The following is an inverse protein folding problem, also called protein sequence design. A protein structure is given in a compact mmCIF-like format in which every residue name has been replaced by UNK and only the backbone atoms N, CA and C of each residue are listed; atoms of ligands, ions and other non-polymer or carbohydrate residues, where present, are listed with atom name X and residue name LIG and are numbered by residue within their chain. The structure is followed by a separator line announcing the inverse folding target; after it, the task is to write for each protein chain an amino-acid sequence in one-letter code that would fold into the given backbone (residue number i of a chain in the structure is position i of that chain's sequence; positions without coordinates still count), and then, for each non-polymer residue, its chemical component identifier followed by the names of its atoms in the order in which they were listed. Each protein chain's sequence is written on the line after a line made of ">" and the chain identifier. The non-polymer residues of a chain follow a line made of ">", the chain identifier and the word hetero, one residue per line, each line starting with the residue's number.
data_IF_654418185933
#
_entry.id   IF_654418185933
#
_cell.length_a   1.000
_cell.length_b   1.000
_cell.length_c   1.000
_cell.angle_alpha   90.00
_cell.angle_beta   90.00
_cell.angle_gamma   90.00
#
_symmetry.space_group_name_H-M   'P 1'
#
loop_
_entity.id
_entity.type
_entity.pdbx_description
1 polymer ?
#
# COMPACT_ATOMS: atom_id res chain seq x y z
N UNK A 1 -37.82 -9.16 -44.12
CA UNK A 1 -38.38 -8.29 -44.73
C UNK A 1 -37.80 -7.12 -44.23
N UNK A 2 -37.75 -6.08 -44.05
CA UNK A 2 -37.29 -4.61 -43.68
C UNK A 2 -36.75 -4.64 -42.13
N UNK A 3 -35.40 -3.53 -41.91
CA UNK A 3 -34.99 -2.53 -42.73
C UNK A 3 -35.52 -0.97 -42.23
N UNK A 4 -35.20 -0.43 -41.36
CA UNK A 4 -34.63 0.84 -41.19
C UNK A 4 -33.97 1.41 -40.05
N UNK A 5 -32.57 1.62 -39.93
CA UNK A 5 -32.31 3.01 -40.57
C UNK A 5 -32.40 4.51 -40.19
N UNK A 6 -32.30 4.14 -39.53
CA UNK A 6 -31.97 6.13 -38.69
C UNK A 6 -31.03 6.30 -38.81
N UNK A 7 -30.33 6.89 -39.55
CA UNK A 7 -29.09 7.75 -39.58
C UNK A 7 -29.77 8.98 -38.95
N UNK A 8 -28.86 9.42 -37.76
CA UNK A 8 -28.92 10.89 -37.23
C UNK A 8 -27.44 11.03 -37.02
N UNK A 9 -27.48 13.00 -37.07
CA UNK A 9 -26.39 13.53 -37.17
C UNK A 9 -25.19 13.85 -36.10
N UNK A 10 -24.16 13.79 -36.30
CA UNK A 10 -23.35 14.89 -36.63
C UNK A 10 -23.42 15.80 -35.49
N UNK A 11 -22.28 16.13 -34.32
CA UNK A 11 -21.45 17.12 -33.99
C UNK A 11 -20.35 16.76 -33.26
N UNK A 12 -19.45 17.18 -33.97
CA UNK A 12 -17.79 17.52 -33.26
C UNK A 12 -18.09 18.59 -32.59
N UNK A 13 -17.62 18.24 -31.22
CA UNK A 13 -16.77 18.67 -30.20
C UNK A 13 -15.42 19.25 -29.92
N UNK A 14 -14.88 19.34 -31.00
CA UNK A 14 -13.28 19.70 -30.45
C UNK A 14 -13.17 20.84 -29.34
N UNK A 15 -13.21 20.20 -27.89
CA UNK A 15 -12.47 21.10 -26.76
C UNK A 15 -11.30 20.76 -26.90
N UNK A 16 -10.51 22.25 -27.36
CA UNK A 16 -9.31 22.77 -27.12
C UNK A 16 -9.08 22.92 -25.49
N UNK A 17 -7.92 21.70 -24.88
CA UNK A 17 -7.21 21.76 -23.73
C UNK A 17 -6.61 22.48 -23.43
N UNK A 18 -6.15 23.99 -23.15
CA UNK A 18 -5.32 24.68 -22.59
C UNK A 18 -3.74 24.30 -22.60
N UNK A 19 -2.96 24.74 -23.58
CA UNK A 19 -1.56 24.67 -22.82
C UNK A 19 -1.21 24.83 -21.70
N UNK A 20 -1.09 24.26 -20.43
CA UNK A 20 0.04 24.66 -19.52
C UNK A 20 1.28 24.70 -19.61
N UNK A 21 1.48 26.33 -20.47
CA UNK A 21 2.32 27.21 -20.11
C UNK A 21 3.55 26.60 -18.82
N UNK A 22 4.41 25.92 -18.70
CA UNK A 22 5.18 26.01 -17.75
C UNK A 22 6.35 26.94 -17.34
N UNK A 23 5.85 28.02 -16.59
CA UNK A 23 6.37 29.05 -16.19
C UNK A 23 7.91 28.69 -15.89
N UNK A 24 8.71 29.44 -16.09
CA UNK A 24 9.95 28.75 -15.66
C UNK A 24 10.59 29.42 -13.86
N UNK A 25 10.56 28.84 -12.77
CA UNK A 25 10.98 28.60 -11.54
C UNK A 25 12.64 29.65 -11.39
N UNK A 26 12.03 31.02 -11.19
CA UNK A 26 13.07 31.38 -10.05
C UNK A 26 14.32 30.68 -9.76
N UNK A 27 15.59 31.16 -9.95
CA UNK A 27 16.62 30.41 -9.18
C UNK A 27 16.32 30.39 -7.67
N UNK A 28 16.32 28.98 -6.56
CA UNK A 28 16.21 29.35 -5.66
C UNK A 28 17.68 30.33 -4.69
N UNK A 29 17.61 31.09 -4.64
CA UNK A 29 18.98 32.13 -3.89
C UNK A 29 18.76 32.02 -2.35
N UNK A 30 19.63 31.03 -1.43
CA UNK A 30 20.16 31.30 -0.42
C UNK A 30 18.89 31.34 0.67
N UNK A 31 18.82 30.28 1.47
CA UNK A 31 18.36 30.10 2.29
C UNK A 31 19.67 31.19 3.35
N UNK A 32 19.91 32.11 3.52
CA UNK A 32 20.70 32.64 4.92
C UNK A 32 19.47 32.26 6.28
N UNK A 33 20.55 32.25 7.00
CA UNK A 33 20.46 31.66 8.60
C UNK A 33 19.61 33.17 9.10
N UNK A 34 18.66 33.08 10.44
CA UNK A 34 18.37 33.51 11.51
C UNK A 34 16.69 34.04 11.50
N UNK A 35 16.38 34.59 12.82
CA UNK A 35 17.12 35.40 14.17
C UNK A 35 16.89 34.27 15.54
N UNK A 36 17.42 34.63 16.41
CA UNK A 36 16.72 34.60 17.58
C UNK A 36 15.95 35.46 18.27
N UNK A 37 15.03 35.20 18.92
CA UNK A 37 14.57 36.31 20.19
C UNK A 37 12.73 36.39 19.85
N UNK A 38 12.14 36.39 20.69
CA UNK A 38 11.01 37.26 21.57
C UNK A 38 10.46 36.22 22.43
N UNK A 39 10.76 36.81 23.85
CA UNK A 39 10.06 36.46 25.03
C UNK A 39 8.73 37.19 25.40
N UNK A 40 7.40 36.62 25.49
CA UNK A 40 6.09 36.89 25.93
C UNK A 40 5.68 36.60 26.87
N UNK A 41 5.49 37.25 27.81
CA UNK A 41 4.48 37.03 29.42
C UNK A 41 3.15 37.42 28.88
N UNK A 42 2.54 36.28 29.76
CA UNK A 42 1.71 36.11 30.29
C UNK A 42 -0.07 36.75 29.88
N UNK A 43 -1.26 35.91 30.36
CA UNK A 43 -2.47 36.11 30.59
C UNK A 43 -2.88 35.01 30.97
N UNK A 44 -3.47 35.44 32.74
CA UNK A 44 -3.70 34.38 33.63
C UNK A 44 -5.47 34.52 32.98
N UNK A 45 -5.47 32.97 33.32
CA UNK A 45 -7.22 32.23 32.68
C UNK A 45 -7.65 31.41 33.50
N UNK A 46 -7.78 31.91 34.87
CA UNK A 46 -8.29 30.77 35.80
C UNK A 46 -9.76 30.03 35.58
N UNK A 47 -9.94 29.06 35.20
CA UNK A 47 -11.43 28.67 35.48
C UNK A 47 -11.44 26.99 36.40
N UNK A 48 -11.98 27.41 37.78
CA UNK A 48 -12.21 26.32 38.69
C UNK A 48 -13.30 25.66 38.47
N UNK A 49 -13.23 24.11 38.87
CA UNK A 49 -14.42 23.59 38.48
C UNK A 49 -14.37 22.06 37.89
N UNK A 50 -13.61 21.39 38.76
CA UNK A 50 -14.80 21.05 40.16
C UNK A 50 -15.35 19.41 39.24
N UNK A 51 -15.15 18.25 39.20
CA UNK A 51 -15.46 16.74 39.44
C UNK A 51 -14.86 15.87 39.03
N UNK A 52 -14.74 15.24 40.02
CA UNK A 52 -14.66 13.62 40.49
C UNK A 52 -13.73 13.17 39.76
N UNK A 53 -12.87 13.07 40.84
CA UNK A 53 -11.81 11.54 41.61
C UNK A 53 -12.40 10.66 40.42
N UNK A 54 -11.68 10.29 39.49
CA UNK A 54 -12.25 9.06 38.95
C UNK A 54 -11.05 8.32 38.76
N UNK A 55 -10.39 7.26 39.98
CA UNK A 55 -9.32 6.49 40.19
C UNK A 55 -9.74 5.53 39.38
N UNK A 56 -9.39 5.02 38.22
CA UNK A 56 -9.68 4.40 37.11
C UNK A 56 -8.18 3.62 36.87
N UNK A 57 -7.76 2.98 37.97
CA UNK A 57 -6.39 2.15 38.06
C UNK A 57 -6.36 0.94 37.21
N UNK A 58 -6.85 1.46 35.70
CA UNK A 58 -7.04 0.31 34.93
C UNK A 58 -5.78 0.79 34.02
N UNK A 59 -4.59 0.76 34.47
CA UNK A 59 -2.87 0.17 34.03
C UNK A 59 -3.52 -1.18 33.89
N UNK A 60 -4.29 -1.82 33.03
CA UNK A 60 -4.12 -3.03 32.25
C UNK A 60 -3.30 -3.39 31.53
N UNK A 61 -2.14 -3.23 31.75
CA UNK A 61 -0.49 -3.56 31.24
C UNK A 61 -1.22 -4.73 30.30
N UNK A 62 -0.96 -4.02 28.74
CA UNK A 62 -1.12 -5.10 27.87
C UNK A 62 0.33 -6.21 28.41
N UNK A 63 -0.66 -7.62 27.72
CA UNK A 63 0.36 -8.40 28.22
C UNK A 63 1.68 -8.26 27.11
N UNK A 64 2.71 -7.56 27.90
CA UNK A 64 4.00 -7.27 26.84
C UNK A 64 4.25 -8.64 26.49
N UNK A 65 4.00 -9.02 25.03
CA UNK A 65 3.96 -10.14 24.50
C UNK A 65 5.51 -10.27 24.46
N UNK A 66 5.84 -11.61 23.44
CA UNK A 66 7.52 -11.80 23.57
C UNK A 66 7.68 -10.69 22.62
N UNK A 67 8.62 -9.96 22.62
CA UNK A 67 9.70 -9.12 21.85
C UNK A 67 10.07 -9.74 20.54
N UNK A 68 9.58 -9.45 19.45
CA UNK A 68 10.25 -10.55 18.05
C UNK A 68 11.42 -9.52 17.63
N UNK A 69 12.36 -10.37 17.21
CA UNK A 69 13.39 -9.74 16.16
C UNK A 69 12.93 -9.53 14.92
N UNK A 70 14.34 -8.58 14.66
CA UNK A 70 14.32 -7.79 12.89
C UNK A 70 13.47 -9.10 11.26
N UNK A 71 12.74 -8.70 11.06
CA UNK A 71 12.48 -9.60 10.05
C UNK A 71 10.99 -10.60 10.64
N UNK A 72 11.26 -10.47 11.90
CA UNK A 72 9.75 -11.29 12.01
C UNK A 72 8.55 -10.82 11.94
N UNK A 73 7.11 -11.56 11.59
CA UNK A 73 5.85 -11.08 11.84
C UNK A 73 5.45 -10.55 12.81
N UNK A 74 4.45 -9.62 12.68
CA UNK A 74 4.37 -8.55 13.30
C UNK A 74 2.64 -8.21 13.19
N UNK A 75 2.06 -8.08 14.41
CA UNK A 75 1.01 -7.10 14.06
C UNK A 75 0.60 -6.03 14.54
N UNK A 76 1.28 -5.07 15.28
CA UNK A 76 1.57 -3.97 15.75
C UNK A 76 2.74 -3.57 16.20
N UNK A 77 3.38 -2.41 16.62
CA UNK A 77 4.82 -1.88 16.82
C UNK A 77 5.36 -2.43 18.34
N UNK A 78 4.02 -2.56 19.16
CA UNK A 78 3.92 -3.53 20.50
C UNK A 78 4.61 -4.98 20.36
N UNK A 79 4.87 -5.43 19.20
CA UNK A 79 5.08 -6.97 18.83
C UNK A 79 6.94 -6.60 18.84
N UNK A 80 7.22 -5.91 18.06
CA UNK A 80 8.95 -5.76 17.69
C UNK A 80 9.86 -5.03 18.90
N UNK A 81 11.12 -5.28 18.47
CA UNK A 81 11.68 -4.03 19.58
C UNK A 81 12.03 -3.04 19.91
N UNK A 82 12.59 -2.61 20.97
CA UNK A 82 12.92 -1.27 21.12
C UNK A 82 13.35 -0.53 19.74
N UNK A 83 12.95 0.55 19.18
CA UNK A 83 13.50 1.43 18.13
C UNK A 83 13.50 0.46 16.59
N UNK A 84 12.33 -0.57 16.68
CA UNK A 84 11.99 -1.30 15.74
C UNK A 84 10.08 -1.10 15.33
N UNK A 85 9.51 -1.03 13.99
CA UNK A 85 8.46 -0.73 14.44
C UNK A 85 7.75 -1.88 13.10
N UNK A 86 6.37 -1.77 13.06
CA UNK A 86 5.45 -3.16 12.57
C UNK A 86 5.04 -2.51 11.12
N UNK A 87 5.66 -3.09 10.12
CA UNK A 87 5.54 -2.45 8.42
C UNK A 87 5.00 -3.59 7.56
N UNK A 88 4.47 -3.02 6.78
CA UNK A 88 4.36 -4.06 5.31
C UNK A 88 3.25 -4.18 4.54
N UNK A 89 3.21 -4.75 3.51
CA UNK A 89 1.28 -5.00 2.44
C UNK A 89 0.99 -5.79 3.48
N UNK A 90 -0.57 -5.59 3.84
CA UNK A 90 -1.40 -6.29 4.11
C UNK A 90 -1.71 -5.58 5.72
N UNK A 91 -3.24 -6.76 5.70
CA UNK A 91 -4.28 -6.60 7.20
C UNK A 91 -4.13 -7.57 8.08
N UNK A 92 -4.45 -8.32 7.49
CA UNK A 92 -4.36 -9.75 8.50
C UNK A 92 -3.60 -9.41 9.24
N UNK A 93 -3.77 -10.43 10.43
CA UNK A 93 -2.81 -11.30 11.49
C UNK A 93 -1.59 -11.78 10.61
N UNK A 94 -0.54 -11.17 11.37
CA UNK A 94 0.98 -11.81 10.90
C UNK A 94 1.40 -11.60 9.50
N UNK A 95 0.98 -10.63 9.04
CA UNK A 95 0.83 -10.08 7.78
C UNK A 95 2.08 -8.98 7.67
N UNK A 96 2.73 -8.36 8.83
CA UNK A 96 3.18 -7.04 8.99
C UNK A 96 4.99 -7.82 9.16
N UNK A 97 6.22 -6.86 8.98
CA UNK A 97 7.15 -7.28 9.52
C UNK A 97 7.83 -6.22 10.53
N UNK A 98 8.88 -6.55 11.77
CA UNK A 98 9.54 -5.72 12.36
C UNK A 98 10.91 -5.56 11.42
N UNK A 99 10.88 -4.05 11.34
CA UNK A 99 12.15 -3.29 11.10
C UNK A 99 12.48 -2.59 11.91
N UNK A 100 13.84 -2.12 11.54
CA UNK A 100 14.24 -1.02 12.15
C UNK A 100 14.03 0.10 11.76
N UNK A 101 13.20 1.17 12.73
CA UNK A 101 13.00 2.23 12.50
C UNK A 101 13.57 3.47 12.10
N UNK A 102 15.53 3.37 12.45
CA UNK A 102 16.11 4.58 11.72
C UNK A 102 16.87 4.00 10.13
N UNK A 103 16.25 2.78 9.21
CA UNK A 103 16.99 2.41 8.18
C UNK A 103 17.16 3.08 7.25
N UNK A 104 17.43 2.91 6.11
CA UNK A 104 18.01 4.04 5.27
C UNK A 104 16.74 3.91 4.00
N UNK A 105 15.92 4.97 4.10
CA UNK A 105 14.41 4.89 3.22
C UNK A 105 14.89 5.80 2.16
N UNK A 106 13.94 5.37 1.17
CA UNK A 106 13.94 6.79 -0.13
C UNK A 106 13.40 8.05 -0.23
N UNK A 107 13.85 8.68 -0.31
CA UNK A 107 13.33 10.19 0.01
C UNK A 107 12.00 10.21 -1.29
N UNK A 108 11.51 9.44 -1.69
CA UNK A 108 10.16 9.40 -2.74
C UNK A 108 8.75 9.22 -1.72
N UNK A 109 8.13 9.87 -1.53
CA UNK A 109 7.36 10.21 -0.35
C UNK A 109 5.72 9.60 -1.47
N UNK A 110 5.32 8.38 -1.05
CA UNK A 110 4.42 7.59 -1.91
C UNK A 110 3.06 7.83 -0.18
N UNK A 111 1.72 7.98 -1.35
CA UNK A 111 0.61 7.73 -0.52
C UNK A 111 0.39 6.65 0.03
N UNK A 112 -0.13 6.01 0.80
CA UNK A 112 -0.78 4.82 1.43
C UNK A 112 -2.25 4.46 2.00
N UNK A 113 -2.81 3.55 1.96
CA UNK A 113 -4.08 3.21 2.76
C UNK A 113 -3.49 2.46 3.83
N UNK A 114 -3.85 3.20 4.94
CA UNK A 114 -3.99 2.28 6.47
C UNK A 114 -4.44 1.06 6.61
N UNK A 115 -4.44 0.34 7.50
CA UNK A 115 -4.83 -0.84 7.73
C UNK A 115 -6.40 -0.38 8.50
N UNK A 116 -6.23 0.60 9.08
CA UNK A 116 -7.11 1.55 9.68
C UNK A 116 -8.27 2.50 8.42
N UNK A 117 -8.07 2.19 7.12
CA UNK A 117 -8.67 2.92 6.57
C UNK A 117 -8.09 4.56 6.64
N UNK A 118 -6.61 4.95 7.14
CA UNK A 118 -6.44 6.07 7.17
C UNK A 118 -5.82 6.51 5.85
N UNK A 119 -5.10 7.68 5.02
CA UNK A 119 -4.45 7.76 4.18
C UNK A 119 -3.41 8.37 5.16
N UNK A 120 -1.87 7.76 5.11
CA UNK A 120 -0.90 7.92 5.36
C UNK A 120 0.12 8.43 3.88
N UNK A 121 1.53 8.70 4.30
CA UNK A 121 2.47 8.92 3.91
C UNK A 121 4.01 8.82 4.27
N UNK A 122 4.62 7.42 3.08
CA UNK A 122 5.84 6.72 3.69
C UNK A 122 5.96 7.01 2.76
N UNK A 123 7.65 6.67 3.04
CA UNK A 123 8.75 6.16 1.68
C UNK A 123 8.19 5.02 0.76
N UNK A 124 8.76 5.49 -0.34
CA UNK A 124 8.64 3.89 -1.56
C UNK A 124 9.04 2.36 -0.78
N UNK A 125 10.39 2.94 0.04
CA UNK A 125 10.86 2.00 0.72
C UNK A 125 10.59 1.46 1.91
N UNK A 126 10.36 1.94 2.72
CA UNK A 126 9.69 2.32 4.01
C UNK A 126 8.31 2.74 4.39
N UNK A 127 7.39 2.12 3.93
CA UNK A 127 6.18 2.75 4.74
C UNK A 127 5.72 3.18 5.74
N UNK A 128 6.60 3.55 6.61
CA UNK A 128 6.59 3.31 8.52
C UNK A 128 5.33 3.12 8.50
N UNK A 129 4.19 1.93 8.38
CA UNK A 129 3.26 1.50 9.17
C UNK A 129 2.66 0.56 8.30
N UNK A 130 1.56 -0.52 8.82
CA UNK A 130 1.04 -1.83 7.95
C UNK A 130 0.12 -0.83 6.53
N UNK A 131 -0.05 -1.71 6.01
CA UNK A 131 -1.14 -1.00 4.92
C UNK A 131 -1.54 -1.67 4.32
N UNK A 132 -2.96 -1.70 3.90
CA UNK A 132 -3.89 -2.44 3.01
C UNK A 132 -3.06 -2.44 1.20
N UNK A 133 -3.04 -0.95 0.88
CA UNK A 133 -2.67 -0.96 -0.55
C UNK A 133 -1.89 -0.06 -0.49
N UNK A 134 -1.25 0.63 -1.56
CA UNK A 134 -0.41 1.85 -2.42
C UNK A 134 -1.13 3.00 -2.95
N UNK A 135 -1.25 4.07 -2.44
CA UNK A 135 -2.83 5.08 -3.36
C UNK A 135 -3.52 5.72 -1.46
N UNK A 136 -4.55 6.37 -1.77
CA UNK A 136 -5.24 6.62 -1.20
C UNK A 136 -6.24 5.27 -0.61
N UNK A 137 -7.37 5.50 0.72
CA UNK A 137 -8.13 4.75 1.20
C UNK A 137 -9.38 4.83 0.50
N UNK A 138 -10.20 5.30 -0.55
CA UNK A 138 -11.01 5.30 -1.40
C UNK A 138 -10.95 3.82 -2.04
N UNK A 139 -11.97 3.23 -2.26
CA UNK A 139 -11.46 1.72 -3.59
C UNK A 139 -12.21 2.98 -4.58
N UNK A 140 -11.13 3.67 -4.90
CA UNK A 140 -12.18 4.76 -6.30
C UNK A 140 -11.80 3.88 -7.48
N UNK A 141 -11.27 2.75 -8.09
CA UNK A 141 -11.12 1.83 -9.40
C UNK A 141 -12.76 1.58 -9.53
N UNK A 142 -13.31 2.00 -10.29
CA UNK A 142 -14.67 1.74 -11.07
C UNK A 142 -13.84 0.10 -11.82
N UNK A 143 -14.73 -0.30 -12.57
CA UNK A 143 -14.51 -1.54 -13.02
C UNK A 143 -14.48 -1.52 -14.36
N UNK A 144 -13.35 -2.04 -14.96
CA UNK A 144 -12.56 -1.54 -15.93
C UNK A 144 -11.19 -0.50 -15.87
N UNK A 145 -11.00 -0.67 -14.50
CA UNK A 145 -9.62 0.56 -14.40
C UNK A 145 -8.75 -0.20 -13.70
N UNK A 146 -7.41 0.03 -14.07
CA UNK A 146 -6.23 -0.83 -13.89
C UNK A 146 -5.84 -0.89 -12.36
N UNK A 147 -5.74 -1.77 -11.68
CA UNK A 147 -5.61 -2.33 -10.14
C UNK A 147 -4.50 -3.16 -10.28
N UNK A 148 -3.77 -3.09 -8.84
CA UNK A 148 -2.36 -4.07 -8.31
C UNK A 148 -3.06 -4.57 -7.27
N UNK A 149 -3.86 -4.66 -7.08
CA UNK A 149 -5.13 -4.93 -5.61
C UNK A 149 -6.47 -5.12 -5.71
N UNK A 150 -7.34 -6.45 -5.22
CA UNK A 150 -8.53 -6.47 -5.29
C UNK A 150 -9.28 -5.16 -4.40
N UNK A 151 -8.93 -4.53 -3.13
CA UNK A 151 -9.16 -4.06 -2.46
C UNK A 151 -8.79 -2.37 -3.07
N UNK A 152 -8.43 -2.19 -4.16
CA UNK A 152 -8.40 -0.87 -4.77
C UNK A 152 -9.77 -1.02 -6.02
N UNK A 153 -10.67 -1.90 -5.87
CA UNK A 153 -11.46 -1.71 -6.91
C UNK A 153 -12.81 -1.97 -6.05
N UNK A 154 -13.86 -1.54 -6.73
CA UNK A 154 -15.38 -1.03 -5.91
C UNK A 154 -15.98 -2.55 -5.90
N UNK A 155 -14.95 -3.60 -6.75
CA UNK A 155 -15.46 -4.92 -6.98
C UNK A 155 -15.13 -5.30 -5.89
N UNK A 156 -14.10 -5.16 -5.70
CA UNK A 156 -12.82 -6.15 -4.71
C UNK A 156 -12.42 -6.72 -5.24
N UNK A 157 -12.49 -7.12 -6.44
CA UNK A 157 -11.68 -7.72 -7.33
C UNK A 157 -10.75 -7.78 -8.25
N UNK A 158 -9.07 -8.12 -8.65
CA UNK A 158 -8.58 -7.30 -9.75
C UNK A 158 -8.23 -8.39 -10.27
N UNK A 159 -8.81 -8.05 -11.71
CA UNK A 159 -9.24 -9.08 -12.64
C UNK A 159 -7.80 -9.50 -13.91
N UNK A 160 -7.28 -9.84 -14.12
CA UNK A 160 -6.58 -10.21 -15.95
C UNK A 160 -5.17 -11.32 -15.50
N UNK A 161 -4.74 -11.05 -16.86
CA UNK A 161 -3.67 -11.98 -17.78
C UNK A 161 -2.08 -11.46 -16.58
N UNK A 162 -2.20 -9.77 -16.46
CA UNK A 162 -1.19 -9.19 -16.22
C UNK A 162 -0.46 -9.19 -14.61
N UNK A 163 -1.58 -10.23 -13.87
CA UNK A 163 -1.10 -10.90 -12.59
C UNK A 163 0.63 -11.59 -12.42
N UNK A 164 0.81 -11.98 -13.64
CA UNK A 164 1.77 -13.36 -13.41
C UNK A 164 2.84 -12.73 -13.94
N UNK A 165 3.54 -12.60 -13.00
CA UNK A 165 5.21 -11.94 -13.21
C UNK A 165 5.38 -10.36 -12.08
N UNK A 166 6.67 -10.44 -11.48
CA UNK A 166 6.48 -8.93 -10.89
C UNK A 166 7.49 -7.87 -11.68
N UNK A 167 6.76 -7.24 -12.81
CA UNK A 167 7.19 -6.37 -13.10
C UNK A 167 6.38 -4.81 -12.81
N UNK A 168 7.21 -3.79 -12.41
CA UNK A 168 6.67 -2.74 -12.47
C UNK A 168 5.32 -2.32 -13.47
N UNK A 169 4.66 -2.54 -12.96
CA UNK A 169 3.67 -1.95 -14.31
C UNK A 169 2.91 -3.32 -14.52
N UNK A 170 2.95 -4.47 -14.06
CA UNK A 170 1.89 -5.98 -14.21
C UNK A 170 0.52 -5.02 -13.48
N UNK A 171 -0.64 -4.74 -14.39
CA UNK A 171 -1.98 -4.24 -13.76
C UNK A 171 -3.25 -5.32 -14.02
N UNK A 172 -4.27 -5.68 -13.11
CA UNK A 172 -4.92 -6.45 -13.25
C UNK A 172 -5.83 -5.19 -13.86
N UNK A 173 -7.22 -5.27 -13.80
CA UNK A 173 -8.49 -4.31 -14.12
C UNK A 173 -9.72 -4.80 -13.52
N UNK A 174 -10.00 -4.10 -12.64
CA UNK A 174 -11.33 -4.39 -11.90
C UNK A 174 -12.03 -4.25 -12.22
N UNK A 175 -13.06 -5.47 -12.05
CA UNK A 175 -14.09 -6.20 -12.36
C UNK A 175 -14.65 -7.35 -11.61
N UNK A 176 -15.74 -7.50 -11.65
CA UNK A 176 -16.14 -8.81 -11.15
C UNK A 176 -16.08 -10.11 -12.43
N UNK A 177 -15.64 -11.22 -11.50
CA UNK A 177 -15.55 -12.60 -12.87
C UNK A 177 -16.02 -13.49 -11.33
N UNK A 178 -16.24 -14.67 -12.14
CA UNK A 178 -17.04 -15.89 -11.71
C UNK A 178 -15.97 -16.31 -11.12
N UNK A 179 -15.21 -16.52 -9.94
CA UNK A 179 -13.98 -16.95 -9.52
C UNK A 179 -14.17 -18.55 -9.15
N UNK A 180 -13.23 -19.61 -9.88
CA UNK A 180 -13.59 -21.21 -9.51
C UNK A 180 -13.10 -21.22 -7.76
N UNK A 181 -14.12 -22.04 -7.29
CA UNK A 181 -14.04 -22.50 -5.59
C UNK A 181 -12.87 -23.00 -5.57
N UNK A 182 -11.75 -23.44 -6.72
CA UNK A 182 -10.23 -24.02 -6.51
C UNK A 182 -9.95 -23.08 -5.80
N UNK A 183 -8.68 -23.59 -4.45
CA UNK A 183 -7.89 -22.63 -3.93
C UNK A 183 -6.50 -23.49 -4.50
N UNK A 184 -5.48 -22.34 -4.70
CA UNK A 184 -4.40 -22.78 -5.37
C UNK A 184 -3.82 -22.04 -5.16
N UNK A 185 -2.46 -22.70 -4.65
CA UNK A 185 -0.92 -21.88 -3.71
C UNK A 185 -0.39 -21.13 -4.94
N UNK A 186 -0.01 -20.11 -4.51
CA UNK A 186 0.61 -18.93 -5.37
C UNK A 186 1.67 -18.56 -4.66
N UNK A 187 2.84 -18.21 -5.10
CA UNK A 187 3.92 -17.18 -4.85
C UNK A 187 3.91 -15.95 -5.24
N UNK A 188 3.64 -15.10 -4.02
CA UNK A 188 3.65 -13.26 -4.29
C UNK A 188 5.04 -12.99 -4.77
N UNK A 189 5.08 -11.66 -5.30
CA UNK A 189 5.91 -10.82 -6.36
C UNK A 189 7.26 -10.49 -4.66
N UNK A 190 6.47 -10.90 -3.34
CA UNK A 190 7.17 -10.58 -2.17
C UNK A 190 8.10 -11.93 -1.60
N UNK A 191 8.07 -12.76 -2.32
CA UNK A 191 8.04 -13.86 -2.03
C UNK A 191 7.72 -14.79 -0.84
N UNK A 192 6.32 -14.36 -0.45
CA UNK A 192 5.59 -14.86 0.34
C UNK A 192 4.46 -15.65 -0.52
N UNK A 193 3.74 -16.68 0.04
CA UNK A 193 2.78 -18.12 -0.19
C UNK A 193 1.63 -17.30 -0.10
N UNK A 194 0.76 -17.50 -0.79
CA UNK A 194 -1.17 -16.96 -0.30
C UNK A 194 -1.90 -18.20 -1.49
N UNK A 195 -3.17 -18.09 -1.07
CA UNK A 195 -3.92 -18.83 -1.20
C UNK A 195 -5.08 -17.75 -2.52
N UNK A 196 -5.55 -18.53 -3.03
CA UNK A 196 -6.59 -17.33 -4.14
C UNK A 196 -7.08 -18.69 -4.55
N UNK A 197 -8.27 -18.26 -5.45
CA UNK A 197 -9.08 -18.73 -6.41
C UNK A 197 -8.15 -19.00 -7.76
N UNK A 198 -8.00 -20.51 -8.39
CA UNK A 198 -7.46 -20.58 -9.64
C UNK A 198 -7.43 -19.30 -10.58
N UNK A 199 -8.65 -19.10 -10.81
CA UNK A 199 -9.21 -18.43 -11.77
C UNK A 199 -9.14 -17.06 -11.71
N UNK A 200 -8.94 -16.42 -10.53
CA UNK A 200 -8.82 -15.22 -9.88
C UNK A 200 -7.76 -14.90 -8.59
N UNK A 201 -5.85 -14.71 -8.48
CA UNK A 201 -5.40 -14.82 -7.80
C UNK A 201 -5.59 -13.32 -6.72
N UNK A 202 -6.93 -12.11 -7.11
CA UNK A 202 -7.15 -11.53 -6.27
C UNK A 202 -5.54 -10.28 -6.31
N UNK A 203 -4.20 -10.75 -6.23
CA UNK A 203 -3.10 -9.82 -6.58
C UNK A 203 -2.36 -10.25 -7.00
N UNK A 204 -1.11 -9.42 -7.75
CA UNK A 204 -0.14 -10.25 -8.34
C UNK A 204 0.89 -11.32 -8.03
N UNK A 205 1.44 -12.32 -8.67
CA UNK A 205 1.95 -13.10 -7.91
C UNK A 205 3.36 -13.62 -8.93
N UNK A 206 4.31 -14.32 -9.00
CA UNK A 206 5.29 -14.36 -9.78
C UNK A 206 4.84 -15.56 -10.16
N UNK A 207 4.30 -16.38 -9.78
CA UNK A 207 4.12 -17.69 -10.67
C UNK A 207 2.74 -18.65 -9.78
N UNK A 208 2.17 -20.07 -10.10
CA UNK A 208 1.38 -20.99 -9.28
C UNK A 208 2.52 -22.05 -8.81
N UNK A 209 2.04 -22.35 -7.13
CA UNK A 209 3.20 -22.84 -6.43
C UNK A 209 3.48 -22.59 -5.43
N UNK A 210 4.46 -23.04 -4.74
CA UNK A 210 5.10 -22.38 -3.35
C UNK A 210 6.08 -21.79 -3.44
N UNK A 211 6.62 -21.26 -2.71
CA UNK A 211 7.33 -20.33 -3.20
C UNK A 211 9.11 -20.99 -3.30
N UNK A 212 8.96 -22.04 -2.79
CA UNK A 212 10.21 -22.69 -2.87
C UNK A 212 10.46 -23.35 -4.71
N UNK A 213 10.00 -23.37 -5.27
CA UNK A 213 10.65 -24.11 -6.05
C UNK A 213 11.13 -23.36 -7.02
N UNK A 214 10.98 -22.03 -6.61
CA UNK A 214 11.76 -21.05 -8.00
C UNK A 214 13.29 -21.24 -7.83
N UNK A 215 13.50 -21.19 -6.53
CA UNK A 215 15.27 -21.17 -6.44
C UNK A 215 15.73 -22.18 -6.76
N UNK A 216 15.51 -23.71 -6.20
CA UNK A 216 15.65 -25.24 -7.39
C UNK A 216 16.07 -24.66 -8.67
N UNK A 217 15.10 -24.92 -9.54
CA UNK A 217 15.43 -24.22 -11.18
C UNK A 217 16.39 -23.33 -11.78
N UNK A 218 16.79 -22.33 -11.20
CA UNK A 218 17.70 -21.89 -11.35
C UNK A 218 18.94 -22.11 -11.75
N UNK A 219 19.24 -22.86 -10.31
CA UNK A 219 20.13 -23.64 -9.99
C UNK A 219 20.88 -24.41 -11.18
N UNK A 220 19.62 -25.47 -11.40
CA UNK A 220 19.92 -26.65 -12.62
C UNK A 220 20.17 -26.02 -13.97
N UNK A 221 19.57 -25.03 -14.46
CA UNK A 221 19.88 -24.26 -15.66
C UNK A 221 21.27 -23.24 -15.62
N UNK A 222 21.64 -23.37 -14.42
CA UNK A 222 23.33 -22.55 -14.69
C UNK A 222 23.74 -23.76 -14.56
N UNK A 223 23.78 -25.17 -14.00
CA UNK A 223 24.92 -25.94 -14.54
C UNK A 223 24.93 -26.20 -15.73
N UNK A 224 23.18 -26.37 -16.75
CA UNK A 224 23.65 -26.93 -17.84
C UNK A 224 24.62 -26.20 -18.96
N UNK A 225 24.31 -24.81 -18.42
CA UNK A 225 24.98 -24.00 -19.20
C UNK A 225 26.59 -23.29 -19.20
N UNK A 226 27.34 -24.58 -18.03
CA UNK A 226 29.05 -24.33 -17.77
C UNK A 226 29.73 -25.29 -18.23
N UNK A 227 28.99 -26.41 -19.44
CA UNK A 227 29.47 -27.65 -19.83
C UNK A 227 29.65 -27.29 -21.12
#
# INVERSE_FOLDING_TARGET
>A
MQRALVLLCLALTVSACPNTASTPQPPDDGHEASPAGEAGDAEDGASDGGGEDGDGDGDGAQPTGPVLPNGALCDTDSDCAEGQLCEGAGCEPGQGRCVDSERMCTRDLAEYCGCDGQVFRGSGSCPGARYAYRGPCDPALEDGEPCTDGRQCRSGQCLGDGLEGCTNGAQGVCGVSECTADLATYCGCNNTEFQASGSCPDRQFGYRGPCEVAASTSEAEREEKAE
#
